data_IF_931649175662
#
_entry.id   IF_931649175662
#
_cell.length_a   1.000
_cell.length_b   1.000
_cell.length_c   1.000
_cell.angle_alpha   90.00
_cell.angle_beta   90.00
_cell.angle_gamma   90.00
#
_symmetry.space_group_name_H-M   'P 1'
#
loop_
_entity.id
_entity.type
_entity.pdbx_description
1 polymer ?
#
# COMPACT_ATOMS: atom_id res chain seq x y z
N UNK A 1 -17.08 13.65 -115.84
CA UNK A 1 -16.31 13.23 -115.42
C UNK A 1 -15.18 14.04 -115.36
N UNK A 2 -14.66 14.87 -116.47
CA UNK A 2 -13.05 15.78 -116.50
C UNK A 2 -12.85 16.36 -115.08
N UNK A 3 -14.62 17.09 -114.71
CA UNK A 3 -14.42 18.17 -113.80
C UNK A 3 -13.97 17.56 -112.17
N UNK A 4 -14.28 16.45 -111.98
CA UNK A 4 -14.09 15.70 -110.75
C UNK A 4 -13.23 15.28 -110.88
N UNK A 5 -12.29 14.68 -111.68
CA UNK A 5 -10.93 14.26 -112.05
C UNK A 5 -10.02 15.01 -111.55
N UNK A 6 -10.32 16.34 -112.14
CA UNK A 6 -9.58 17.55 -111.48
C UNK A 6 -9.35 18.35 -110.12
N UNK A 7 -10.83 17.81 -109.92
CA UNK A 7 -11.26 17.94 -107.94
C UNK A 7 -10.48 17.51 -107.40
N UNK A 8 -10.46 16.36 -107.72
CA UNK A 8 -9.45 15.16 -106.83
C UNK A 8 -7.98 15.34 -106.51
N UNK A 9 -7.16 15.71 -108.20
CA UNK A 9 -5.96 15.96 -108.50
C UNK A 9 -5.31 17.32 -107.81
N UNK A 10 -6.00 17.98 -107.80
CA UNK A 10 -5.77 19.82 -107.39
C UNK A 10 -5.99 19.65 -105.75
N UNK A 11 -6.48 19.19 -105.16
CA UNK A 11 -6.30 18.80 -103.36
C UNK A 11 -4.87 18.77 -102.73
N UNK A 12 -4.41 19.78 -102.51
CA UNK A 12 -3.11 19.25 -101.54
C UNK A 12 -3.48 18.44 -100.10
N UNK A 13 -3.53 17.60 -100.14
CA UNK A 13 -3.63 16.19 -98.82
C UNK A 13 -1.99 15.48 -98.82
N UNK A 14 -2.26 14.92 -97.60
CA UNK A 14 -0.90 14.17 -96.78
C UNK A 14 -1.17 12.90 -97.61
N UNK A 15 -0.34 11.91 -96.82
CA UNK A 15 0.72 10.50 -97.79
C UNK A 15 -0.76 9.58 -98.32
N UNK A 16 -1.64 9.65 -97.17
CA UNK A 16 -2.92 8.95 -97.81
C UNK A 16 -3.95 8.79 -98.85
N UNK A 17 -3.74 10.31 -99.41
CA UNK A 17 -4.39 10.90 -100.65
C UNK A 17 -3.40 10.35 -102.00
N UNK A 18 -2.43 9.54 -101.67
CA UNK A 18 -1.85 9.33 -103.23
C UNK A 18 -2.05 8.08 -103.67
N UNK A 19 -2.80 7.12 -103.30
CA UNK A 19 -3.61 5.69 -103.21
C UNK A 19 -4.71 6.21 -103.62
N UNK A 20 -5.57 7.37 -103.31
CA UNK A 20 -6.69 7.51 -103.70
C UNK A 20 -6.61 8.61 -105.23
N UNK A 21 -5.35 8.99 -105.23
CA UNK A 21 -5.29 9.50 -106.63
C UNK A 21 -4.51 9.00 -107.61
N UNK A 22 -4.44 7.65 -107.32
CA UNK A 22 -3.89 6.60 -108.63
C UNK A 22 -5.21 5.87 -108.66
N UNK A 23 -5.54 5.32 -107.67
CA UNK A 23 -7.44 4.97 -107.79
C UNK A 23 -8.64 5.94 -108.76
N UNK A 24 -8.39 7.10 -108.96
CA UNK A 24 -9.07 8.20 -109.10
C UNK A 24 -8.79 8.05 -110.55
N UNK A 25 -7.65 8.25 -111.19
CA UNK A 25 -6.95 8.40 -112.24
C UNK A 25 -7.38 6.92 -113.12
N UNK A 26 -7.09 5.77 -112.26
CA UNK A 26 -7.70 4.90 -112.69
C UNK A 26 -9.20 4.35 -112.82
N UNK A 27 -10.21 5.17 -112.63
CA UNK A 27 -11.75 5.25 -112.37
C UNK A 27 -12.15 5.49 -114.20
N UNK A 28 -13.09 4.64 -114.37
CA UNK A 28 -13.37 4.87 -116.12
C UNK A 28 -14.74 5.44 -115.74
N UNK A 29 -15.34 5.47 -114.21
CA UNK A 29 -16.76 6.24 -114.59
C UNK A 29 -16.91 7.30 -113.38
N UNK A 30 -18.08 7.68 -113.33
CA UNK A 30 -18.26 8.54 -112.51
C UNK A 30 -18.73 8.12 -110.77
N UNK A 31 -19.27 7.03 -111.39
CA UNK A 31 -19.70 5.81 -110.39
C UNK A 31 -18.95 5.73 -109.17
N UNK A 32 -17.65 5.27 -109.87
CA UNK A 32 -16.08 4.62 -109.22
C UNK A 32 -15.73 5.53 -108.61
N UNK A 33 -15.26 7.06 -109.14
CA UNK A 33 -15.14 8.07 -108.44
C UNK A 33 -15.97 8.56 -106.96
N UNK A 34 -17.48 8.54 -107.10
CA UNK A 34 -18.40 9.02 -106.03
C UNK A 34 -17.99 7.80 -104.99
N UNK A 35 -17.99 6.83 -105.64
CA UNK A 35 -17.74 5.86 -104.51
C UNK A 35 -16.76 5.45 -103.13
N UNK A 36 -15.14 6.43 -104.29
CA UNK A 36 -13.90 6.19 -103.87
C UNK A 36 -14.06 7.61 -102.77
N UNK A 37 -15.16 8.49 -103.28
CA UNK A 37 -14.85 10.17 -102.53
C UNK A 37 -15.92 9.68 -101.14
N UNK A 38 -17.01 8.57 -101.26
CA UNK A 38 -17.89 8.28 -100.63
C UNK A 38 -17.11 7.39 -99.27
N UNK A 39 -16.14 6.59 -99.99
CA UNK A 39 -15.41 5.47 -98.91
C UNK A 39 -14.48 5.96 -97.78
N UNK A 40 -13.81 7.51 -98.23
CA UNK A 40 -13.19 8.62 -97.60
C UNK A 40 -13.74 9.60 -96.54
N UNK A 41 -15.15 9.63 -96.85
CA UNK A 41 -15.86 10.18 -96.25
C UNK A 41 -16.96 9.45 -95.49
N UNK A 42 -16.27 7.94 -94.89
CA UNK A 42 -17.40 7.70 -93.65
C UNK A 42 -16.57 8.07 -92.23
N UNK A 43 -17.61 8.73 -91.83
CA UNK A 43 -17.00 9.42 -90.65
C UNK A 43 -16.90 8.31 -89.49
N UNK A 44 -15.37 8.44 -88.79
CA UNK A 44 -15.65 7.42 -87.95
C UNK A 44 -16.78 8.02 -87.05
N UNK A 45 -17.24 6.74 -86.04
CA UNK A 45 -18.66 6.62 -85.93
C UNK A 45 -18.36 7.56 -84.41
N UNK A 46 -18.79 8.90 -84.57
CA UNK A 46 -18.53 9.99 -83.93
C UNK A 46 -19.76 9.45 -82.39
N UNK A 47 -20.61 9.00 -83.00
CA UNK A 47 -21.41 8.22 -81.93
C UNK A 47 -21.11 7.50 -80.76
N UNK A 48 -20.25 6.25 -81.02
CA UNK A 48 -19.87 5.26 -80.35
C UNK A 48 -18.51 6.28 -79.62
N UNK A 49 -17.79 7.04 -79.82
CA UNK A 49 -16.85 7.87 -78.82
C UNK A 49 -17.75 8.59 -78.01
N UNK A 50 -18.77 9.37 -78.57
CA UNK A 50 -19.39 10.08 -77.02
C UNK A 50 -20.34 9.17 -76.27
N UNK A 51 -20.95 7.89 -77.04
CA UNK A 51 -21.40 7.07 -75.66
C UNK A 51 -20.30 6.66 -75.11
N UNK A 52 -19.11 6.07 -75.37
CA UNK A 52 -17.77 5.65 -74.21
C UNK A 52 -17.28 6.99 -72.92
N UNK A 53 -17.20 8.51 -73.61
CA UNK A 53 -17.14 9.07 -73.19
C UNK A 53 -18.16 9.70 -71.85
N UNK A 54 -19.19 9.19 -72.40
CA UNK A 54 -20.35 9.46 -70.89
C UNK A 54 -20.53 8.03 -70.38
N UNK A 55 -20.23 7.09 -70.32
CA UNK A 55 -19.90 5.90 -69.76
C UNK A 55 -18.79 6.52 -68.54
N UNK A 56 -17.54 6.81 -69.01
CA UNK A 56 -16.69 7.05 -68.77
C UNK A 56 -16.90 8.54 -67.35
N UNK A 57 -17.58 9.72 -68.24
CA UNK A 57 -18.23 10.59 -67.39
C UNK A 57 -18.85 10.13 -66.07
N UNK A 58 -19.58 9.26 -66.35
CA UNK A 58 -20.56 8.95 -64.88
C UNK A 58 -20.07 7.89 -64.82
N UNK A 59 -18.93 7.23 -64.64
CA UNK A 59 -17.99 6.26 -63.74
C UNK A 59 -16.87 7.61 -63.35
N UNK A 60 -16.11 8.62 -63.67
CA UNK A 60 -15.77 9.53 -63.21
C UNK A 60 -16.60 10.35 -61.48
N UNK A 61 -17.83 10.33 -61.98
CA UNK A 61 -18.94 11.01 -61.38
C UNK A 61 -19.43 10.20 -59.70
N UNK A 62 -19.67 9.10 -59.90
CA UNK A 62 -19.79 8.12 -58.95
C UNK A 62 -18.57 7.78 -58.10
N UNK A 63 -17.48 7.68 -59.03
CA UNK A 63 -15.81 7.82 -57.93
C UNK A 63 -15.44 9.14 -57.28
N UNK A 64 -15.74 10.07 -57.36
CA UNK A 64 -15.56 11.83 -57.32
C UNK A 64 -16.73 12.06 -55.77
N UNK A 65 -18.17 10.94 -56.09
CA UNK A 65 -19.13 10.75 -54.91
C UNK A 65 -18.58 10.47 -53.89
N UNK A 66 -18.13 9.28 -53.92
CA UNK A 66 -17.21 8.34 -53.18
C UNK A 66 -16.51 8.94 -52.56
N UNK A 67 -15.53 9.70 -53.15
CA UNK A 67 -14.08 10.15 -52.17
C UNK A 67 -14.92 11.48 -51.88
N UNK A 68 -15.64 12.08 -52.23
CA UNK A 68 -16.38 13.22 -51.36
C UNK A 68 -17.11 12.70 -50.21
N UNK A 69 -17.55 11.59 -49.80
CA UNK A 69 -18.53 11.10 -48.89
C UNK A 69 -17.36 10.24 -47.96
N UNK A 70 -15.85 9.82 -48.20
CA UNK A 70 -14.54 9.41 -47.83
C UNK A 70 -14.07 10.65 -47.07
N UNK A 71 -13.52 11.94 -47.65
CA UNK A 71 -13.71 13.17 -47.08
C UNK A 71 -14.32 13.72 -46.03
N UNK A 72 -15.53 13.78 -45.95
CA UNK A 72 -16.47 13.59 -45.22
C UNK A 72 -16.22 13.29 -43.50
N UNK A 73 -16.36 11.79 -43.85
CA UNK A 73 -16.05 10.89 -43.06
C UNK A 73 -14.78 11.27 -42.27
N UNK A 74 -13.67 11.29 -43.06
CA UNK A 74 -12.20 11.58 -42.34
C UNK A 74 -12.12 12.76 -41.69
N UNK A 75 -12.87 13.38 -42.23
CA UNK A 75 -13.46 15.31 -41.90
C UNK A 75 -13.96 14.98 -39.95
N UNK A 76 -15.09 14.29 -40.06
CA UNK A 76 -15.50 13.92 -38.89
C UNK A 76 -14.53 12.74 -37.83
N UNK A 77 -13.75 11.73 -38.17
CA UNK A 77 -13.52 11.18 -37.42
C UNK A 77 -12.43 12.05 -36.85
N UNK A 78 -11.68 13.30 -37.58
CA UNK A 78 -10.02 13.99 -37.51
C UNK A 78 -11.28 15.05 -36.23
N UNK A 79 -12.23 15.67 -36.36
CA UNK A 79 -13.18 16.12 -35.34
C UNK A 79 -13.32 15.22 -33.84
N UNK A 80 -13.67 14.04 -34.13
CA UNK A 80 -13.59 13.49 -32.98
C UNK A 80 -12.37 13.60 -32.00
N UNK A 81 -11.56 12.56 -33.19
CA UNK A 81 -9.99 12.46 -32.23
C UNK A 81 -9.19 13.73 -31.60
N UNK A 82 -9.48 15.12 -32.33
CA UNK A 82 -9.68 16.57 -31.57
C UNK A 82 -10.10 16.62 -30.63
N UNK A 83 -11.72 16.53 -30.30
CA UNK A 83 -12.34 16.53 -28.92
C UNK A 83 -11.69 15.24 -27.78
N UNK A 84 -11.59 14.52 -28.63
CA UNK A 84 -11.29 12.90 -27.48
C UNK A 84 -9.77 13.06 -27.05
N UNK A 85 -8.80 14.35 -28.12
CA UNK A 85 -7.52 14.53 -27.53
C UNK A 85 -7.27 15.79 -26.48
N UNK A 86 -8.61 16.48 -26.53
CA UNK A 86 -8.36 17.42 -25.59
C UNK A 86 -8.85 17.06 -24.21
N UNK A 87 -10.02 15.94 -24.13
CA UNK A 87 -10.43 15.41 -23.35
C UNK A 87 -9.09 14.80 -22.12
N UNK A 88 -8.45 13.92 -23.04
CA UNK A 88 -7.52 13.61 -22.37
C UNK A 88 -6.82 14.12 -21.84
N UNK A 89 -5.74 15.42 -22.29
CA UNK A 89 -4.96 16.24 -21.99
C UNK A 89 -5.48 16.65 -20.51
N UNK A 90 -6.85 17.29 -20.72
CA UNK A 90 -7.82 17.92 -19.22
C UNK A 90 -7.79 16.78 -18.09
N UNK A 91 -8.07 15.93 -18.40
CA UNK A 91 -7.39 14.71 -17.45
C UNK A 91 -6.48 14.50 -17.08
N UNK A 92 -5.26 14.42 -17.82
CA UNK A 92 -3.49 14.06 -17.58
C UNK A 92 -3.10 15.60 -16.78
N UNK A 93 -3.79 16.55 -17.19
CA UNK A 93 -3.95 18.07 -16.15
C UNK A 93 -4.34 17.74 -14.45
N UNK A 94 -5.30 17.32 -14.76
CA UNK A 94 -6.35 16.61 -13.40
C UNK A 94 -5.30 15.73 -12.49
N UNK A 95 -4.87 14.71 -12.93
CA UNK A 95 -3.83 13.84 -12.70
C UNK A 95 -2.77 14.28 -11.80
N UNK A 96 -1.91 15.70 -12.90
CA UNK A 96 -1.09 15.94 -12.22
C UNK A 96 -0.90 17.12 -11.56
N UNK A 97 -1.88 17.97 -11.36
CA UNK A 97 -2.34 18.91 -10.50
C UNK A 97 -2.63 17.66 -8.73
N UNK A 98 -3.48 16.86 -8.83
CA UNK A 98 -4.03 15.80 -7.96
C UNK A 98 -2.27 14.77 -7.61
N UNK A 99 -1.65 14.57 -8.39
CA UNK A 99 -0.38 14.12 -8.17
C UNK A 99 0.64 15.18 -6.82
N UNK A 100 0.60 16.50 -7.75
CA UNK A 100 1.47 17.44 -6.54
C UNK A 100 1.09 18.18 -5.41
N UNK A 101 -0.44 17.92 -5.32
CA UNK A 101 -1.19 18.12 -4.18
C UNK A 101 -0.84 17.03 -3.14
N UNK A 102 -0.83 16.07 -3.43
CA UNK A 102 -0.49 14.18 -2.88
C UNK A 102 0.56 14.02 -2.31
N UNK A 103 1.38 14.62 -3.08
CA UNK A 103 3.38 14.88 -2.40
C UNK A 103 3.50 15.79 -1.41
N UNK A 104 3.20 16.07 -0.87
CA UNK A 104 3.72 16.98 0.46
C UNK A 104 2.72 16.63 1.22
N UNK A 105 1.51 15.73 1.34
CA UNK A 105 0.89 15.29 2.44
C UNK A 105 1.34 13.81 2.61
N UNK A 106 2.28 12.96 1.76
CA UNK A 106 2.79 11.87 1.42
C UNK A 106 4.39 12.17 2.40
N UNK A 107 5.06 13.48 1.93
CA UNK A 107 5.90 13.83 2.96
C UNK A 107 6.13 13.82 4.56
N UNK A 108 4.90 14.65 4.55
CA UNK A 108 4.77 15.03 6.50
C UNK A 108 3.81 13.78 6.69
N UNK A 109 3.51 13.33 6.35
CA UNK A 109 2.70 11.69 6.80
C UNK A 109 3.99 11.07 7.05
N UNK A 110 4.99 10.97 6.36
CA UNK A 110 6.68 10.17 6.42
C UNK A 110 6.97 10.64 8.02
N UNK A 111 7.05 11.56 8.05
CA UNK A 111 7.89 13.02 8.56
C UNK A 111 7.12 12.53 10.21
N UNK A 112 5.96 12.73 10.58
CA UNK A 112 5.21 12.35 11.23
C UNK A 112 5.04 10.74 11.86
N UNK A 113 4.80 9.85 11.13
CA UNK A 113 5.43 8.82 11.41
C UNK A 113 6.65 8.38 12.08
N UNK A 114 8.07 9.26 11.14
CA UNK A 114 8.91 8.67 12.01
C UNK A 114 9.61 9.71 13.38
N UNK A 115 8.42 10.82 13.47
CA UNK A 115 8.46 11.53 14.53
C UNK A 115 7.85 10.91 16.00
N UNK A 116 6.77 10.05 15.72
CA UNK A 116 5.71 8.57 16.28
C UNK A 116 6.76 7.90 16.92
N UNK A 117 7.88 7.08 15.82
CA UNK A 117 8.61 6.05 15.73
C UNK A 117 9.69 6.55 17.20
N UNK A 118 10.29 7.52 16.74
CA UNK A 118 11.11 7.95 18.00
C UNK A 118 10.60 8.09 18.87
N UNK A 119 9.85 8.81 19.25
CA UNK A 119 8.89 9.26 20.20
C UNK A 119 8.64 7.77 21.25
N UNK A 120 7.82 6.70 20.74
CA UNK A 120 8.16 5.20 21.13
C UNK A 120 9.06 4.72 21.65
N UNK A 121 10.03 4.75 20.99
CA UNK A 121 11.47 3.74 21.27
C UNK A 121 12.04 4.68 22.21
N UNK A 122 11.50 6.23 22.90
CA UNK A 122 12.41 7.20 23.75
C UNK A 122 11.25 6.80 24.99
N UNK A 123 10.02 6.31 24.64
CA UNK A 123 9.29 6.26 26.17
C UNK A 123 9.21 4.64 26.60
N UNK A 124 9.34 3.60 25.63
CA UNK A 124 9.86 2.69 25.76
C UNK A 124 11.46 2.09 26.38
N UNK A 125 12.15 2.78 26.19
CA UNK A 125 13.85 2.90 27.07
C UNK A 125 13.24 3.55 27.99
N UNK A 126 12.70 4.52 28.52
CA UNK A 126 12.21 5.28 29.61
C UNK A 126 11.74 4.03 30.85
N UNK A 127 10.43 3.70 30.07
CA UNK A 127 9.28 2.45 30.85
C UNK A 127 11.01 1.42 31.48
N UNK A 128 11.54 1.00 30.36
CA UNK A 128 12.70 -0.22 30.71
C UNK A 128 13.32 0.17 31.84
N UNK A 129 13.83 0.82 31.85
CA UNK A 129 14.94 1.72 32.89
C UNK A 129 14.25 1.66 34.41
N UNK A 130 12.96 2.78 33.95
CA UNK A 130 11.96 2.27 35.71
C UNK A 130 11.22 0.96 35.85
N UNK A 131 11.48 0.18 35.26
CA UNK A 131 11.47 -1.61 35.62
C UNK A 131 12.27 -2.20 36.05
N UNK A 132 13.57 -1.95 35.24
CA UNK A 132 14.62 -2.45 35.79
C UNK A 132 15.27 -1.68 37.39
N UNK A 133 15.20 -0.78 37.52
CA UNK A 133 15.03 0.35 38.96
C UNK A 133 14.37 -0.69 39.49
N UNK A 134 13.24 -0.47 39.52
CA UNK A 134 11.73 -1.05 40.55
C UNK A 134 12.25 -2.26 41.12
N UNK A 135 12.97 -3.11 39.90
CA UNK A 135 13.36 -4.55 40.55
C UNK A 135 14.46 -5.47 41.25
N UNK A 136 15.13 -4.11 40.93
CA UNK A 136 16.51 -3.73 41.42
C UNK A 136 16.23 -3.69 42.89
N UNK A 137 15.28 -2.65 43.49
CA UNK A 137 14.66 -2.14 44.43
C UNK A 137 13.82 -3.07 45.52
N UNK A 138 12.85 -4.15 45.00
CA UNK A 138 12.33 -5.02 45.03
C UNK A 138 13.43 -6.61 46.13
N UNK A 139 14.18 -6.30 44.69
CA UNK A 139 15.38 -7.16 44.92
C UNK A 139 15.94 -7.24 46.43
N UNK A 140 16.29 -6.03 46.73
CA UNK A 140 17.04 -5.34 47.90
C UNK A 140 16.18 -5.49 48.98
N UNK A 141 14.62 -4.85 48.68
CA UNK A 141 13.88 -4.84 49.90
C UNK A 141 13.26 -6.59 49.98
N UNK A 142 13.48 -7.38 49.05
CA UNK A 142 13.34 -9.28 49.55
C UNK A 142 14.56 -9.79 50.25
N UNK A 143 15.41 -9.22 50.64
CA UNK A 143 17.02 -9.62 51.11
C UNK A 143 16.84 -8.46 52.59
N UNK A 144 16.51 -7.27 52.45
CA UNK A 144 15.97 -7.10 54.14
C UNK A 144 15.06 -7.66 55.24
N UNK A 145 14.12 -8.00 53.94
CA UNK A 145 12.62 -8.34 54.56
C UNK A 145 13.16 -10.30 55.23
N UNK A 146 14.04 -11.36 54.05
CA UNK A 146 14.67 -12.03 55.15
C UNK A 146 15.76 -11.99 55.94
N UNK A 147 16.81 -10.81 56.03
CA UNK A 147 17.39 -10.74 57.30
C UNK A 147 16.88 -10.35 58.67
N UNK A 148 15.19 -9.76 58.28
CA UNK A 148 14.42 -9.17 59.58
C UNK A 148 13.42 -11.04 59.84
N UNK A 149 13.55 -11.66 58.89
CA UNK A 149 12.81 -12.74 59.26
C UNK A 149 13.83 -13.58 59.99
N UNK A 150 15.01 -14.05 59.41
CA UNK A 150 15.93 -14.61 60.53
C UNK A 150 16.18 -13.86 61.72
N UNK A 151 16.05 -12.56 61.81
CA UNK A 151 16.29 -11.41 63.48
C UNK A 151 15.17 -11.85 64.42
N UNK A 152 13.87 -11.95 63.78
CA UNK A 152 12.48 -12.49 64.38
C UNK A 152 12.77 -13.88 64.62
N UNK A 153 13.03 -15.23 64.28
CA UNK A 153 13.15 -16.28 64.76
C UNK A 153 14.06 -16.17 65.66
N UNK A 154 15.45 -15.54 65.24
CA UNK A 154 15.99 -15.68 66.66
C UNK A 154 16.05 -15.15 68.22
N UNK A 155 15.12 -13.59 68.04
CA UNK A 155 14.60 -13.25 69.01
C UNK A 155 13.63 -14.13 69.63
N UNK A 156 12.40 -14.56 69.05
CA UNK A 156 11.58 -15.41 69.20
C UNK A 156 12.05 -16.65 70.07
N UNK A 157 13.34 -17.49 69.88
CA UNK A 157 14.02 -18.50 70.44
C UNK A 157 14.26 -18.11 71.96
N UNK A 158 15.03 -16.82 71.88
CA UNK A 158 15.76 -15.97 73.21
C UNK A 158 14.20 -16.23 74.07
N UNK A 159 13.18 -15.20 73.11
CA UNK A 159 12.32 -15.17 74.52
C UNK A 159 11.74 -16.38 75.18
N UNK A 160 11.78 -17.75 73.83
CA UNK A 160 11.39 -18.71 74.58
C UNK A 160 12.48 -19.50 75.89
N UNK A 161 13.61 -19.02 75.95
CA UNK A 161 14.55 -19.68 76.54
C UNK A 161 14.31 -19.43 77.99
N UNK A 162 14.31 -17.68 78.03
CA UNK A 162 13.58 -16.80 78.96
C UNK A 162 12.86 -17.08 79.54
N UNK A 163 11.57 -17.60 79.07
CA UNK A 163 10.73 -17.48 79.39
C UNK A 163 10.56 -19.17 80.79
N UNK A 164 11.25 -20.05 79.86
CA UNK A 164 11.53 -21.31 80.62
C UNK A 164 12.48 -21.09 82.13
N UNK A 165 13.43 -20.12 82.06
CA UNK A 165 14.37 -19.75 83.10
C UNK A 165 13.78 -18.75 84.38
N UNK A 166 12.17 -18.37 83.33
CA UNK A 166 11.56 -17.47 84.75
C UNK A 166 10.78 -18.24 85.36
N UNK A 167 9.88 -19.52 84.57
CA UNK A 167 9.44 -20.72 85.28
C UNK A 167 10.01 -21.30 86.20
N UNK A 168 11.72 -21.66 86.16
CA UNK A 168 12.09 -22.06 87.19
C UNK A 168 12.79 -21.20 88.63
N UNK A 169 12.94 -20.12 88.07
CA UNK A 169 12.97 -18.73 89.13
C UNK A 169 11.65 -18.43 90.12
N UNK A 170 10.53 -18.63 89.16
CA UNK A 170 9.24 -18.59 89.80
C UNK A 170 9.60 -19.72 90.72
N UNK A 171 9.42 -21.16 90.36
CA UNK A 171 8.54 -22.22 90.94
C UNK A 171 9.87 -22.34 92.58
N UNK A 172 11.72 -21.70 92.28
CA UNK A 172 11.72 -21.68 93.61
C UNK A 172 11.63 -20.90 94.55
N UNK A 173 11.04 -19.68 93.92
CA UNK A 173 10.66 -18.51 94.59
C UNK A 173 9.38 -19.20 95.25
N UNK A 174 8.65 -19.72 95.19
CA UNK A 174 7.68 -20.13 95.50
C UNK A 174 7.76 -21.43 96.61
N UNK A 175 8.82 -22.43 96.14
CA UNK A 175 9.24 -23.34 97.34
C UNK A 175 9.43 -22.44 98.44
N UNK A 176 10.37 -21.97 98.14
CA UNK A 176 10.76 -20.89 99.32
C UNK A 176 9.76 -20.26 100.28
N UNK A 177 8.96 -19.60 99.64
CA UNK A 177 7.85 -19.11 100.54
C UNK A 177 6.80 -20.40 100.77
N UNK A 178 6.84 -21.23 100.92
CA UNK A 178 6.24 -22.47 101.26
C UNK A 178 7.04 -23.52 102.82
N UNK A 179 8.04 -23.25 102.52
CA UNK A 179 9.24 -23.52 103.74
C UNK A 179 9.43 -22.29 104.48
N UNK A 180 9.10 -21.17 104.46
CA UNK A 180 9.07 -19.92 105.20
C UNK A 180 7.83 -19.99 106.00
N UNK A 181 6.90 -20.27 105.44
CA UNK A 181 5.39 -20.49 105.92
C UNK A 181 5.32 -21.73 106.72
N UNK A 182 5.93 -22.84 106.40
CA UNK A 182 6.08 -23.94 106.99
C UNK A 182 7.08 -24.09 108.71
N UNK A 183 7.79 -23.01 108.20
CA UNK A 183 9.18 -22.93 109.25
C UNK A 183 8.44 -22.15 110.34
N UNK A 184 7.57 -20.94 110.13
CA UNK A 184 6.76 -20.05 110.46
C UNK A 184 5.52 -21.01 111.41
N UNK A 185 4.88 -21.60 110.73
CA UNK A 185 3.92 -22.72 111.77
C UNK A 185 4.99 -23.45 112.59
N UNK A 186 6.09 -24.10 112.16
CA UNK A 186 6.45 -25.66 113.54
C UNK A 186 6.88 -24.16 115.04
N UNK A 187 7.36 -22.97 114.58
CA UNK A 187 7.47 -21.78 115.56
C UNK A 187 6.58 -21.19 116.51
N UNK A 188 5.26 -21.58 115.79
CA UNK A 188 4.08 -20.82 116.65
C UNK A 188 3.56 -21.88 116.92
N UNK A 189 3.58 -23.04 116.35
CA UNK A 189 2.73 -24.40 116.87
C UNK A 189 3.70 -24.77 118.35
N UNK A 190 4.52 -24.35 118.95
CA UNK A 190 5.22 -24.53 120.50
C UNK A 190 5.48 -25.67 120.50
N UNK A 191 6.43 -26.78 119.74
CA UNK A 191 7.09 -28.20 120.09
C UNK A 191 7.93 -27.54 120.76
N UNK A 192 7.71 -27.25 122.01
CA UNK A 192 8.54 -26.93 123.47
C UNK A 192 9.58 -28.19 123.46
N UNK A 193 9.70 -29.18 123.31
CA UNK A 193 10.51 -30.44 123.60
C UNK A 193 12.09 -30.62 123.89
N UNK A 194 12.98 -30.04 122.71
CA UNK A 194 14.05 -29.44 122.69
C UNK A 194 14.54 -28.73 123.92
N UNK A 195 14.39 -27.89 124.33
CA UNK A 195 14.57 -26.90 125.31
C UNK A 195 14.39 -27.42 127.08
N UNK A 196 13.71 -28.53 126.59
CA UNK A 196 13.43 -29.21 128.42
C UNK A 196 14.99 -30.01 128.76
N UNK A 197 15.64 -30.51 127.82
CA UNK A 197 16.31 -31.42 127.81
C UNK A 197 17.85 -30.81 128.60
N UNK A 198 18.03 -29.66 128.03
CA UNK A 198 18.97 -29.28 128.69
C UNK A 198 19.00 -28.68 129.89
N UNK A 199 17.85 -28.15 130.66
CA UNK A 199 17.61 -28.13 132.05
C UNK A 199 17.91 -29.29 133.09
N UNK A 200 17.30 -30.10 132.60
CA UNK A 200 17.69 -31.47 133.03
C UNK A 200 19.16 -31.90 133.66
N UNK A 201 20.06 -31.66 133.03
CA UNK A 201 21.41 -32.12 133.04
C UNK A 201 22.30 -31.27 134.09
N UNK A 202 21.99 -30.17 134.29
CA UNK A 202 22.35 -28.82 135.14
C UNK A 202 22.07 -29.33 136.72
N UNK A 203 20.95 -29.88 137.08
CA UNK A 203 20.30 -30.01 138.45
C UNK A 203 20.44 -31.36 138.87
N UNK A 204 21.60 -32.15 138.71
CA UNK A 204 22.19 -33.34 139.68
C UNK A 204 23.57 -33.58 140.06
N UNK A 205 23.96 -33.26 141.32
CA UNK A 205 24.90 -33.64 141.66
C UNK A 205 25.05 -34.70 143.02
N UNK A 206 26.32 -35.38 142.93
CA UNK A 206 26.54 -36.74 143.26
C UNK A 206 28.02 -37.03 143.19
#
# INVERSE_FOLDING_TARGET
LVRLMSFVITRPGPAADREVRRAALEATSVSELVSLLRGQHQPPSQASDVAALRVELESARTINADLTRRLDSQAAVKADLEERLKTVEEERDRWKAESKKSSPLLTSFRKAMAESEASLKWARKSQDDKVKSALAHAKDLGKQLRERDSEIERLAQLLSARDAEYAVLQGISTKHFEQLQESARLLISGDAQPHRNAKATIKTPA
#
